data_IF_319596301123
#
_entry.id   IF_319596301123
#
_cell.length_a   1.000
_cell.length_b   1.000
_cell.length_c   1.000
_cell.angle_alpha   90.00
_cell.angle_beta   90.00
_cell.angle_gamma   90.00
#
_symmetry.space_group_name_H-M   'P 1'
#
loop_
_entity.id
_entity.type
_entity.pdbx_description
1 polymer ?
#
# COMPACT_ATOMS: atom_id res chain seq x y z
N UNK A 1 -36.52 -13.59 18.49
CA UNK A 1 -34.87 -14.18 18.15
C UNK A 1 -34.28 -13.97 16.41
N UNK A 2 -33.27 -13.27 16.02
CA UNK A 2 -33.07 -12.97 15.01
C UNK A 2 -32.33 -14.54 14.45
N UNK A 3 -32.68 -14.59 13.45
CA UNK A 3 -32.17 -15.81 12.36
C UNK A 3 -31.78 -15.20 11.36
N UNK A 4 -30.31 -14.14 11.38
CA UNK A 4 -29.69 -13.81 10.41
C UNK A 4 -28.80 -14.38 9.28
N UNK A 5 -29.00 -15.33 8.38
CA UNK A 5 -29.12 -15.84 7.70
C UNK A 5 -27.32 -15.06 6.86
N UNK A 6 -26.25 -15.41 7.53
CA UNK A 6 -24.92 -14.45 7.01
C UNK A 6 -24.64 -15.35 6.07
N UNK A 7 -25.03 -14.65 4.71
CA UNK A 7 -24.70 -15.52 3.01
C UNK A 7 -22.92 -14.88 3.47
N UNK A 8 -22.22 -16.25 3.33
CA UNK A 8 -20.96 -16.77 3.04
C UNK A 8 -20.30 -16.73 1.86
N UNK A 9 -21.31 -17.18 1.02
CA UNK A 9 -21.04 -16.83 -0.30
C UNK A 9 -20.93 -15.44 -1.07
N UNK A 10 -20.89 -14.62 -0.45
CA UNK A 10 -19.84 -13.24 -1.22
C UNK A 10 -19.04 -12.86 -0.38
N UNK A 11 -18.51 -13.33 0.71
CA UNK A 11 -17.70 -13.05 1.40
C UNK A 11 -16.31 -13.59 0.40
N UNK A 12 -15.58 -12.42 0.22
CA UNK A 12 -14.23 -12.67 -0.61
C UNK A 12 -13.34 -13.05 0.78
N UNK A 13 -12.52 -13.87 0.71
CA UNK A 13 -11.82 -14.12 1.57
C UNK A 13 -10.83 -13.08 2.26
N UNK A 14 -10.56 -12.70 3.51
CA UNK A 14 -9.57 -11.77 3.77
C UNK A 14 -8.49 -11.57 3.47
N UNK A 15 -7.90 -13.42 3.25
CA UNK A 15 -6.68 -13.50 3.08
C UNK A 15 -6.21 -13.30 1.88
N UNK A 16 -7.31 -13.31 0.42
CA UNK A 16 -6.72 -13.00 -0.94
C UNK A 16 -6.24 -11.11 -1.10
N UNK A 17 -7.04 -9.94 0.02
CA UNK A 17 -6.89 -8.95 -0.07
C UNK A 17 -6.03 -8.66 0.73
N UNK A 18 -5.64 -9.17 2.06
CA UNK A 18 -5.01 -8.78 3.22
C UNK A 18 -3.53 -7.90 2.30
N UNK A 19 -3.14 -8.86 1.58
CA UNK A 19 -1.26 -8.53 1.66
C UNK A 19 -1.28 -6.65 0.90
N UNK A 20 -2.31 -6.34 0.03
CA UNK A 20 -2.63 -5.58 -1.03
C UNK A 20 -3.22 -3.92 -0.20
N UNK A 21 -3.97 -4.16 1.28
CA UNK A 21 -4.25 -3.99 2.17
C UNK A 21 -3.50 -3.41 3.15
N UNK A 22 -2.60 -4.11 3.61
CA UNK A 22 -1.51 -4.27 4.77
C UNK A 22 -0.40 -3.16 4.06
N UNK A 23 0.27 -3.44 3.21
CA UNK A 23 0.97 -2.48 2.12
C UNK A 23 0.20 -0.82 1.67
N UNK A 24 -1.07 -0.88 1.86
CA UNK A 24 -1.50 0.33 1.11
C UNK A 24 -1.22 1.38 2.27
N UNK A 25 -2.11 0.88 3.82
CA UNK A 25 -2.54 1.33 4.99
C UNK A 25 -0.55 1.74 5.77
N UNK A 26 0.23 0.40 5.38
CA UNK A 26 1.92 1.21 5.76
C UNK A 26 2.32 2.17 4.80
N UNK A 27 1.72 2.36 3.19
CA UNK A 27 2.14 4.12 2.86
C UNK A 27 1.73 4.70 3.78
N UNK A 28 0.07 4.73 3.81
CA UNK A 28 -0.61 5.80 4.58
C UNK A 28 0.22 6.10 5.98
N UNK A 29 1.02 5.62 6.41
CA UNK A 29 1.25 5.35 7.77
C UNK A 29 2.50 6.57 7.61
N UNK A 30 3.11 6.49 6.62
CA UNK A 30 4.65 6.95 6.30
C UNK A 30 4.53 8.62 5.37
N UNK A 31 3.09 8.81 5.02
CA UNK A 31 2.59 9.21 4.05
C UNK A 31 2.37 10.69 5.15
N UNK A 32 1.58 9.87 6.27
CA UNK A 32 0.49 11.13 7.01
C UNK A 32 1.38 11.65 8.51
N UNK A 33 2.76 11.52 8.19
CA UNK A 33 3.61 11.75 9.47
C UNK A 33 3.18 11.42 11.41
N UNK A 34 2.82 10.53 10.80
CA UNK A 34 1.74 10.12 12.36
C UNK A 34 2.65 9.60 13.77
N UNK A 35 3.87 9.38 13.37
CA UNK A 35 5.17 9.15 13.64
C UNK A 35 6.10 9.86 13.92
N UNK A 36 5.55 11.36 13.78
CA UNK A 36 6.20 12.61 13.97
C UNK A 36 7.61 13.03 12.91
N UNK A 37 7.73 11.35 11.32
CA UNK A 37 8.56 12.52 10.16
C UNK A 37 7.40 12.03 9.28
N UNK A 38 6.97 12.54 8.27
CA UNK A 38 6.85 12.12 6.87
C UNK A 38 8.42 11.68 6.40
N UNK A 39 8.42 10.61 5.99
CA UNK A 39 8.93 9.72 4.97
C UNK A 39 8.42 9.26 3.61
N UNK A 40 8.16 10.10 2.68
CA UNK A 40 7.68 9.97 1.06
C UNK A 40 8.33 8.76 0.22
N UNK A 41 9.58 8.39 1.05
CA UNK A 41 10.10 7.35 0.47
C UNK A 41 9.89 5.89 0.44
N UNK A 42 9.36 6.16 1.88
CA UNK A 42 8.84 4.59 2.27
C UNK A 42 7.15 4.78 1.71
N UNK A 43 6.78 5.95 1.81
CA UNK A 43 5.25 6.05 1.54
C UNK A 43 4.92 5.35 0.06
N UNK A 44 6.45 6.11 -1.27
CA UNK A 44 5.65 6.05 -2.10
C UNK A 44 6.26 4.04 -2.93
N UNK A 45 6.92 3.91 -2.19
CA UNK A 45 7.05 2.06 -1.99
C UNK A 45 6.16 1.13 -1.78
N UNK A 46 5.73 1.53 -0.74
CA UNK A 46 4.72 0.86 0.09
C UNK A 46 3.28 0.96 -0.94
N UNK A 47 3.27 2.07 -1.53
CA UNK A 47 2.16 2.02 -2.77
C UNK A 47 2.33 1.69 -3.89
N UNK A 48 3.32 1.61 -4.37
CA UNK A 48 3.90 0.84 -5.70
C UNK A 48 3.57 -0.60 -5.14
N UNK A 49 4.30 -1.27 -4.16
CA UNK A 49 3.47 -2.52 -3.97
C UNK A 49 2.55 -3.32 -3.84
N UNK A 50 1.63 -2.31 -3.00
CA UNK A 50 0.18 -2.40 -3.17
C UNK A 50 -0.57 -2.20 -4.34
N UNK A 51 -0.26 -1.41 -5.38
CA UNK A 51 -0.95 -1.27 -6.70
C UNK A 51 -0.23 -2.54 -7.30
N UNK A 52 1.04 -2.92 -7.17
CA UNK A 52 1.33 -4.13 -8.12
C UNK A 52 0.22 -5.54 -7.25
N UNK A 53 -0.02 -5.40 -6.04
CA UNK A 53 -0.82 -6.49 -5.56
C UNK A 53 -2.14 -6.04 -6.19
N UNK A 54 -2.76 -5.09 -6.32
CA UNK A 54 -4.17 -4.97 -7.12
C UNK A 54 -5.22 -3.84 -6.31
N UNK A 55 -4.65 -3.55 -5.10
CA UNK A 55 -4.76 -2.22 -4.57
C UNK A 55 -4.74 -1.08 -5.34
N UNK A 56 -5.99 -1.10 -6.27
CA UNK A 56 -5.99 0.62 -7.23
C UNK A 56 -5.62 1.70 -6.77
N UNK A 57 -6.35 1.99 -5.35
CA UNK A 57 -6.39 3.49 -5.05
C UNK A 57 -4.49 3.60 -4.62
N UNK A 58 -3.91 2.46 -4.44
CA UNK A 58 -2.55 2.56 -4.40
C UNK A 58 -1.95 3.26 -5.44
N UNK A 59 -2.24 3.61 -6.71
CA UNK A 59 -2.03 3.83 -7.89
C UNK A 59 -2.06 5.32 -7.55
N UNK A 60 -3.47 5.81 -7.50
CA UNK A 60 -3.84 7.60 -7.14
C UNK A 60 -2.97 7.94 -5.88
N UNK A 61 -2.13 7.54 -5.02
CA UNK A 61 -1.30 7.64 -3.61
C UNK A 61 0.24 8.10 -3.61
N UNK A 62 0.53 6.41 -4.72
CA UNK A 62 2.01 6.50 -5.13
C UNK A 62 2.37 7.79 -6.32
N UNK A 63 0.74 8.73 -6.95
CA UNK A 63 1.12 9.60 -8.19
C UNK A 63 1.30 10.89 -7.29
N UNK A 64 0.44 11.00 -5.91
CA UNK A 64 0.24 12.01 -5.23
C UNK A 64 1.81 12.13 -4.77
N UNK A 65 2.05 11.42 -4.03
CA UNK A 65 3.09 10.92 -3.05
C UNK A 65 4.68 11.49 -4.55
N UNK A 66 4.77 10.80 -5.26
CA UNK A 66 5.40 11.15 -6.62
C UNK A 66 5.95 12.46 -6.52
N UNK A 67 5.09 13.06 -7.11
CA UNK A 67 4.66 14.51 -7.34
C UNK A 67 5.68 15.65 -5.81
N UNK A 68 5.65 15.12 -4.84
CA UNK A 68 6.35 15.78 -3.83
C UNK A 68 7.92 15.08 -3.70
N UNK A 69 8.68 14.44 -4.58
CA UNK A 69 9.73 13.80 -4.96
C UNK A 69 10.83 14.19 -5.77
N UNK A 70 12.03 14.18 -5.25
CA UNK A 70 13.00 14.65 -6.47
C UNK A 70 13.01 13.05 -7.35
N UNK A 71 13.62 13.20 -8.43
CA UNK A 71 13.79 12.29 -9.17
C UNK A 71 14.72 10.90 -8.19
N UNK A 72 15.88 11.14 -8.02
CA UNK A 72 16.74 10.49 -6.89
C UNK A 72 16.20 9.57 -5.98
N UNK A 73 14.99 10.30 -5.23
CA UNK A 73 14.16 9.71 -4.16
C UNK A 73 12.98 8.46 -4.46
N UNK A 74 12.97 8.75 -6.09
CA UNK A 74 11.64 8.15 -7.23
C UNK A 74 12.84 6.90 -7.13
N UNK A 75 13.46 7.00 -7.73
CA UNK A 75 14.30 5.61 -8.10
C UNK A 75 14.51 5.24 -6.64
N UNK A 76 15.12 5.26 -5.52
CA UNK A 76 15.67 5.06 -4.40
C UNK A 76 14.32 3.73 -3.86
N UNK A 77 12.77 4.85 -3.88
CA UNK A 77 11.53 3.94 -3.68
C UNK A 77 11.35 2.78 -4.22
N UNK A 78 11.47 2.94 -5.73
CA UNK A 78 11.35 1.87 -6.79
C UNK A 78 12.67 0.63 -6.61
N UNK A 79 13.90 0.98 -6.14
CA UNK A 79 15.20 0.53 -5.91
C UNK A 79 14.28 -0.82 -4.91
N UNK A 80 14.43 0.07 -3.59
CA UNK A 80 13.43 -0.53 -2.72
C UNK A 80 12.71 -1.69 -2.53
N UNK A 81 11.22 -0.90 -3.25
CA UNK A 81 10.39 -2.24 -3.51
C UNK A 81 10.89 -3.53 -4.51
N UNK A 82 11.65 -3.12 -5.65
CA UNK A 82 12.17 -4.45 -5.91
C UNK A 82 13.00 -5.19 -5.36
N UNK A 83 13.74 -4.76 -4.71
CA UNK A 83 14.72 -5.57 -3.53
C UNK A 83 13.61 -6.37 -2.75
N UNK A 84 12.65 -5.22 -2.03
CA UNK A 84 11.23 -6.15 -0.86
C UNK A 84 10.75 -7.38 -1.55
N UNK A 85 10.43 -6.93 -3.58
CA UNK A 85 9.81 -8.38 -3.79
C UNK A 85 10.60 -9.51 -4.22
N UNK A 86 12.09 -9.55 -3.84
CA UNK A 86 13.18 -9.76 -4.27
C UNK A 86 13.57 -11.12 -3.03
N UNK A 87 12.90 -10.83 -1.78
CA UNK A 87 13.17 -11.05 -0.24
C UNK A 87 12.26 -11.59 0.22
N UNK A 88 10.90 -11.12 -0.24
CA UNK A 88 9.40 -11.81 -0.07
C UNK A 88 8.82 -12.52 -1.21
#
# INVERSE_FOLDING_TARGET
MFQGQIDLDTAIPVEATAIPDVLFERGLYWASGRSGVVNLVAAHKWFNLAALKGRADAISMRREVAAMMSDAEIAAAQREARAWMTAH
#
